data_IF_638473233930
#
_entry.id   IF_638473233930
#
_cell.length_a   1.000
_cell.length_b   1.000
_cell.length_c   1.000
_cell.angle_alpha   90.00
_cell.angle_beta   90.00
_cell.angle_gamma   90.00
#
_symmetry.space_group_name_H-M   'P 1'
#
loop_
_entity.id
_entity.type
_entity.pdbx_description
1 polymer ?
#
# COMPACT_ATOMS: atom_id res chain seq x y z
N UNK A 1 -6.78 -18.61 13.52
CA UNK A 1 -7.27 -17.43 12.83
C UNK A 1 -6.32 -16.53 13.74
N UNK A 2 -6.31 -15.07 13.32
CA UNK A 2 -5.55 -14.18 14.03
C UNK A 2 -6.75 -13.62 14.68
N UNK A 3 -6.60 -12.82 15.81
CA UNK A 3 -7.25 -12.31 16.74
C UNK A 3 -6.74 -10.70 16.19
N UNK A 4 -7.27 -10.56 14.98
CA UNK A 4 -7.37 -8.95 14.48
C UNK A 4 -7.97 -8.07 15.63
N UNK A 5 -6.96 -6.76 15.69
CA UNK A 5 -7.18 -5.65 17.10
C UNK A 5 -6.89 -4.45 15.83
N UNK A 6 -8.37 -4.37 15.39
CA UNK A 6 -8.28 -2.88 14.73
C UNK A 6 -7.36 -1.43 15.46
N UNK A 7 -6.39 -1.00 14.90
CA UNK A 7 -5.69 -0.16 15.62
C UNK A 7 -6.17 1.44 14.87
N UNK A 8 -6.47 2.34 15.72
CA UNK A 8 -7.08 4.03 15.24
C UNK A 8 -5.81 4.67 15.83
N UNK A 9 -5.02 4.79 14.43
CA UNK A 9 -3.58 5.74 14.84
C UNK A 9 -4.15 7.28 14.07
N UNK A 10 -3.62 8.58 15.12
CA UNK A 10 -3.45 9.55 14.55
C UNK A 10 -2.09 10.15 14.19
N UNK A 11 -1.38 10.34 12.89
CA UNK A 11 -0.54 11.20 12.59
C UNK A 11 -0.76 12.86 12.55
N UNK A 12 -1.45 13.25 13.19
CA UNK A 12 -1.43 14.33 13.51
C UNK A 12 -1.35 15.39 11.96
N UNK A 13 -2.00 14.96 10.94
CA UNK A 13 -1.99 15.78 9.20
C UNK A 13 -2.97 16.73 9.60
N UNK A 14 -3.69 17.03 10.17
CA UNK A 14 -5.06 17.55 10.47
C UNK A 14 -3.55 19.65 10.48
N UNK A 15 -2.96 19.45 11.43
CA UNK A 15 -1.80 20.54 12.12
C UNK A 15 -0.46 20.29 11.35
N UNK A 16 -0.34 19.98 10.58
CA UNK A 16 1.07 19.79 9.89
C UNK A 16 0.71 19.51 8.40
N UNK A 17 1.55 20.68 7.50
CA UNK A 17 1.81 20.28 6.53
C UNK A 17 2.74 18.89 6.43
N UNK A 18 2.26 18.37 4.78
CA UNK A 18 3.15 17.54 4.66
C UNK A 18 4.00 18.04 3.10
N UNK A 19 5.36 17.54 3.10
CA UNK A 19 5.86 17.41 1.42
C UNK A 19 5.34 16.48 0.61
N UNK A 20 5.35 17.05 -0.41
CA UNK A 20 4.81 15.63 -1.53
C UNK A 20 6.20 14.98 -1.41
N UNK A 21 7.11 15.20 -1.87
CA UNK A 21 8.48 15.07 -1.73
C UNK A 21 8.92 14.94 0.23
N UNK A 22 8.27 13.72 0.64
CA UNK A 22 8.38 13.25 1.80
C UNK A 22 9.64 12.48 1.75
N UNK A 23 10.16 11.83 0.90
CA UNK A 23 11.80 10.99 1.67
C UNK A 23 12.55 11.79 -0.01
N UNK A 24 12.91 12.66 0.54
CA UNK A 24 14.05 13.27 -0.95
C UNK A 24 15.26 12.74 -1.23
N UNK A 25 15.75 11.53 -0.59
CA UNK A 25 16.56 10.73 -1.07
C UNK A 25 15.81 9.86 -2.18
N UNK A 26 14.85 9.38 -2.44
CA UNK A 26 13.91 8.91 -3.03
C UNK A 26 13.23 9.38 -3.64
N UNK A 27 13.09 10.06 -4.59
CA UNK A 27 11.63 10.49 -5.26
C UNK A 27 10.53 10.07 -5.74
N UNK A 28 11.24 9.08 -6.46
CA UNK A 28 10.22 8.31 -7.27
C UNK A 28 9.30 6.99 -6.26
N UNK A 29 10.00 6.99 -4.94
CA UNK A 29 9.48 6.35 -3.92
C UNK A 29 8.35 6.95 -2.91
N UNK A 30 8.80 8.70 -3.03
CA UNK A 30 7.53 9.26 -2.57
C UNK A 30 6.48 9.75 -3.67
N UNK A 31 6.38 9.66 -4.46
CA UNK A 31 5.66 9.94 -5.66
C UNK A 31 4.44 8.28 -5.86
N UNK A 32 5.06 7.38 -5.14
CA UNK A 32 4.71 5.89 -5.74
C UNK A 32 4.01 5.87 -4.17
N UNK A 33 4.31 6.32 -2.88
CA UNK A 33 3.67 6.15 -1.67
C UNK A 33 2.58 7.13 -1.58
N UNK A 34 2.86 8.09 -2.11
CA UNK A 34 1.62 9.22 -2.22
C UNK A 34 0.98 8.39 -3.09
N UNK A 35 0.83 7.35 -4.36
CA UNK A 35 -0.06 7.30 -5.21
C UNK A 35 -0.94 6.23 -4.24
N UNK A 36 -0.14 5.54 -3.65
CA UNK A 36 -0.91 4.10 -2.60
C UNK A 36 -2.08 5.04 -1.64
N UNK A 37 -1.43 5.69 -1.01
CA UNK A 37 -2.49 7.09 -0.27
C UNK A 37 -3.85 7.05 -1.14
N UNK A 38 -3.71 8.03 -2.49
CA UNK A 38 -5.06 8.02 -3.13
C UNK A 38 -5.81 6.74 -3.34
N UNK A 39 -4.79 5.26 -3.56
CA UNK A 39 -5.92 4.41 -3.92
C UNK A 39 -6.61 3.67 -3.12
N UNK A 40 -5.83 4.12 -1.37
CA UNK A 40 -5.97 2.93 -0.22
C UNK A 40 -7.49 3.70 0.00
N UNK A 41 -7.95 4.89 0.19
CA UNK A 41 -8.98 5.62 -0.10
C UNK A 41 -10.21 5.39 -0.16
N UNK A 42 -9.89 4.93 -2.09
CA UNK A 42 -10.64 4.78 -3.11
C UNK A 42 -10.96 3.05 -3.05
N UNK A 43 -10.26 2.09 -2.39
CA UNK A 43 -10.29 0.71 -2.74
C UNK A 43 -10.72 0.60 -1.39
N UNK A 44 -9.95 0.97 0.01
CA UNK A 44 -10.51 0.81 1.65
C UNK A 44 -11.98 0.57 1.37
N UNK A 45 -12.65 1.93 1.10
CA UNK A 45 -14.20 2.25 0.69
C UNK A 45 -15.41 1.50 0.42
N UNK A 46 -14.28 0.90 -0.29
CA UNK A 46 -14.70 -0.17 -1.22
C UNK A 46 -14.93 -1.34 -0.55
N UNK A 47 -13.49 -1.87 -0.01
CA UNK A 47 -13.98 -3.03 0.65
C UNK A 47 -14.77 -3.11 2.00
N UNK A 48 -15.14 -1.84 2.88
CA UNK A 48 -15.95 -1.11 3.55
C UNK A 48 -17.14 -1.95 3.35
N UNK A 49 -17.86 -1.23 1.64
CA UNK A 49 -19.01 -1.82 1.31
C UNK A 49 -19.52 -3.08 1.36
N UNK A 50 -18.17 -4.01 0.79
CA UNK A 50 -18.04 -5.20 0.30
C UNK A 50 -18.64 -6.17 1.34
N UNK A 51 -17.74 -5.68 2.18
CA UNK A 51 -18.10 -6.60 3.74
C UNK A 51 -19.26 -6.11 4.20
N UNK A 52 -19.97 -5.10 4.32
CA UNK A 52 -21.35 -4.92 4.89
C UNK A 52 -22.39 -6.17 4.05
N UNK A 53 -22.08 -5.76 2.79
CA UNK A 53 -23.10 -6.57 2.03
C UNK A 53 -22.81 -8.19 2.01
N UNK A 54 -21.64 -8.83 2.54
CA UNK A 54 -21.36 -10.00 2.25
C UNK A 54 -21.42 -10.79 3.83
N UNK A 55 -21.31 -9.99 5.26
CA UNK A 55 -21.57 -10.41 6.31
C UNK A 55 -22.46 -11.60 6.71
N UNK A 56 -23.87 -11.36 6.25
CA UNK A 56 -24.77 -11.85 6.26
C UNK A 56 -24.73 -13.53 5.17
N UNK A 57 -23.79 -13.43 4.37
CA UNK A 57 -23.90 -14.55 3.44
C UNK A 57 -22.66 -15.68 3.95
N UNK A 58 -21.61 -15.33 5.47
CA UNK A 58 -20.27 -16.16 6.04
C UNK A 58 -21.31 -16.60 6.55
N UNK A 59 -21.05 -18.39 6.87
CA UNK A 59 -22.15 -19.26 7.52
C UNK A 59 -21.06 -19.69 8.90
N UNK A 60 -19.73 -19.18 8.39
CA UNK A 60 -18.84 -19.62 10.00
C UNK A 60 -18.73 -17.75 10.63
N UNK A 61 -19.30 -18.32 12.22
CA UNK A 61 -19.43 -17.46 12.55
C UNK A 61 -17.91 -16.25 13.00
N UNK A 62 -16.89 -17.24 13.15
CA UNK A 62 -15.88 -16.92 13.93
C UNK A 62 -15.20 -16.45 13.03
N UNK A 63 -15.05 -16.64 10.84
CA UNK A 63 -15.17 -15.59 10.01
C UNK A 63 -15.81 -14.48 9.63
N UNK A 64 -17.18 -14.36 10.09
CA UNK A 64 -17.80 -13.35 10.35
C UNK A 64 -17.32 -11.97 11.34
N UNK A 65 -17.03 -12.95 12.59
CA UNK A 65 -16.17 -11.64 13.18
C UNK A 65 -14.96 -10.90 12.80
N UNK A 66 -14.27 -12.01 12.22
CA UNK A 66 -12.90 -11.68 11.71
C UNK A 66 -13.28 -10.31 10.95
N UNK A 67 -14.33 -10.79 9.50
CA UNK A 67 -14.41 -9.82 8.71
C UNK A 67 -14.98 -8.48 9.26
N UNK A 68 -15.58 -8.57 10.04
CA UNK A 68 -16.26 -6.92 11.15
C UNK A 68 -14.41 -6.22 11.24
N UNK A 69 -13.97 -6.89 11.67
CA UNK A 69 -13.05 -6.49 12.49
C UNK A 69 -11.57 -5.84 11.39
N UNK A 70 -11.94 -6.75 10.44
CA UNK A 70 -10.89 -6.25 9.32
C UNK A 70 -11.36 -5.08 8.35
N UNK A 71 -13.33 -5.33 8.26
CA UNK A 71 -13.35 -3.85 7.80
C UNK A 71 -13.63 -2.72 8.85
N UNK A 72 -13.09 -2.54 9.97
CA UNK A 72 -12.90 -1.75 10.76
C UNK A 72 -11.23 -1.59 10.55
N UNK A 73 -10.47 -2.46 10.47
CA UNK A 73 -9.09 -2.07 10.07
C UNK A 73 -8.91 -1.14 8.98
N UNK A 74 -9.36 -1.27 7.77
CA UNK A 74 -9.58 -0.97 6.88
C UNK A 74 -10.19 0.24 6.51
N UNK A 75 -11.12 0.86 7.45
CA UNK A 75 -12.14 2.29 7.54
C UNK A 75 -10.86 3.05 8.34
N UNK A 76 -10.06 2.33 9.37
CA UNK A 76 -9.08 3.23 10.11
C UNK A 76 -7.93 3.37 8.24
N UNK A 77 -7.33 2.74 8.47
CA UNK A 77 -6.49 3.25 6.87
C UNK A 77 -7.10 4.59 6.18
N UNK A 78 -8.09 3.99 5.52
CA UNK A 78 -9.11 5.46 4.49
C UNK A 78 -8.95 6.39 5.30
N UNK A 79 -9.52 6.30 6.61
CA UNK A 79 -9.63 7.49 7.87
C UNK A 79 -7.98 8.05 7.32
N UNK A 80 -6.82 7.47 7.74
CA UNK A 80 -5.21 8.08 8.22
C UNK A 80 -5.17 8.68 6.69
N UNK A 81 -5.09 7.55 5.58
CA UNK A 81 -4.72 8.09 4.17
C UNK A 81 -5.82 9.44 4.03
N UNK A 82 -6.80 9.41 4.03
CA UNK A 82 -7.31 10.82 3.65
C UNK A 82 -6.93 12.02 4.64
N UNK A 83 -6.52 12.07 5.87
CA UNK A 83 -5.83 13.03 6.85
C UNK A 83 -4.54 13.22 6.07
N UNK A 84 -3.86 12.14 5.65
CA UNK A 84 -2.13 12.60 4.77
C UNK A 84 -2.94 13.27 3.26
N UNK A 85 -4.04 12.58 2.49
CA UNK A 85 -4.18 13.69 1.49
C UNK A 85 -4.93 14.76 1.62
N UNK A 86 -5.21 14.94 2.28
CA UNK A 86 -5.88 16.80 2.72
C UNK A 86 -4.85 17.67 3.15
N UNK A 87 -4.26 16.61 3.95
CA UNK A 87 -2.63 17.69 3.91
C UNK A 87 -2.39 18.28 2.68
N UNK A 88 -2.00 16.86 1.90
CA UNK A 88 -1.37 17.71 0.38
C UNK A 88 -2.57 18.36 -0.71
N UNK A 89 -3.05 18.13 -0.50
CA UNK A 89 -4.64 19.19 -1.05
C UNK A 89 -4.35 20.51 -0.72
N UNK A 90 -4.28 20.77 0.83
CA UNK A 90 -4.05 21.78 1.46
C UNK A 90 -3.20 22.70 0.68
N UNK A 91 -1.99 22.48 0.53
CA UNK A 91 -1.03 22.65 -0.88
C UNK A 91 -0.86 22.93 -1.91
N UNK A 92 -1.58 21.99 -2.27
CA UNK A 92 -1.79 21.90 -4.12
C UNK A 92 -3.32 20.78 -4.38
N UNK A 93 -4.19 22.57 -4.31
CA UNK A 93 -5.35 22.22 -3.99
C UNK A 93 -6.03 21.46 -5.40
N UNK A 94 -5.66 21.73 -6.48
CA UNK A 94 -5.75 20.62 -7.46
C UNK A 94 -5.74 19.27 -7.22
N UNK A 95 -5.11 18.63 -6.51
CA UNK A 95 -5.08 17.46 -6.18
C UNK A 95 -6.12 17.02 -5.77
N UNK A 96 -6.89 17.87 -5.39
CA UNK A 96 -8.68 17.21 -4.99
C UNK A 96 -9.20 16.64 -6.23
N UNK A 97 -9.27 17.30 -7.40
CA UNK A 97 -9.70 16.62 -8.72
C UNK A 97 -8.91 15.11 -8.72
N UNK A 98 -7.79 14.96 -8.36
CA UNK A 98 -6.93 13.69 -8.55
C UNK A 98 -7.84 12.78 -7.80
N UNK A 99 -8.35 13.45 -6.38
CA UNK A 99 -8.88 12.67 -5.55
C UNK A 99 -10.40 12.21 -6.30
N UNK A 100 -11.15 12.83 -6.18
CA UNK A 100 -12.32 13.04 -6.89
C UNK A 100 -12.33 11.57 -7.78
N UNK A 101 -11.39 11.97 -8.84
CA UNK A 101 -11.56 11.05 -10.21
C UNK A 101 -10.87 9.48 -9.47
N UNK A 102 -9.92 8.95 -8.71
CA UNK A 102 -9.63 7.49 -8.08
C UNK A 102 -10.78 7.67 -7.12
N UNK A 103 -11.41 8.33 -6.40
CA UNK A 103 -12.63 7.33 -5.43
C UNK A 103 -13.93 7.56 -6.72
N UNK A 104 -13.98 8.01 -8.15
CA UNK A 104 -15.31 7.72 -8.94
C UNK A 104 -14.58 6.33 -9.42
N UNK A 105 -13.43 6.16 -10.16
CA UNK A 105 -13.54 4.76 -10.39
C UNK A 105 -13.87 3.61 -9.57
N UNK A 106 -13.40 3.55 -8.20
CA UNK A 106 -13.71 2.44 -7.25
C UNK A 106 -15.23 3.09 -7.12
N UNK A 107 -15.93 4.00 -7.25
CA UNK A 107 -17.47 3.67 -7.27
C UNK A 107 -17.79 3.25 -8.14
N UNK A 108 -17.28 4.06 -9.23
CA UNK A 108 -18.36 2.99 -10.69
C UNK A 108 -17.76 1.43 -10.76
N UNK A 109 -16.77 1.32 -10.47
CA UNK A 109 -16.76 -0.39 -10.03
C UNK A 109 -17.32 -0.97 -9.45
N UNK A 110 -18.10 -0.51 -8.03
CA UNK A 110 -18.65 -0.78 -7.28
C UNK A 110 -20.21 -0.91 -7.81
N UNK A 111 -20.63 0.16 -8.39
CA UNK A 111 -21.66 -0.14 -9.24
C UNK A 111 -21.95 -1.00 -10.28
N UNK A 112 -20.67 -0.83 -11.19
CA UNK A 112 -20.88 -1.46 -12.49
C UNK A 112 -20.01 -3.20 -12.67
N UNK A 113 -20.26 -3.45 -11.37
CA UNK A 113 -19.74 -5.32 -11.11
C UNK A 113 -20.27 -6.07 -10.23
N UNK A 114 -20.50 -7.53 -9.92
CA UNK A 114 -21.18 -7.73 -8.74
C UNK A 114 -20.69 -8.20 -7.67
N UNK A 115 -21.02 -8.39 -6.64
CA UNK A 115 -20.83 -8.62 -5.10
C UNK A 115 -19.51 -9.50 -5.37
N UNK A 116 -19.18 -10.31 -5.99
CA UNK A 116 -18.40 -12.07 -6.22
C UNK A 116 -17.17 -11.11 -7.18
N UNK A 117 -17.25 -10.44 -8.10
CA UNK A 117 -15.90 -9.60 -8.98
C UNK A 117 -15.35 -8.85 -7.58
N UNK A 118 -15.82 -8.00 -6.68
CA UNK A 118 -15.69 -7.22 -5.39
C UNK A 118 -14.34 -7.79 -4.67
N UNK A 119 -15.11 -9.22 -3.83
CA UNK A 119 -14.98 -9.85 -3.20
C UNK A 119 -13.52 -10.61 -3.61
N UNK A 120 -13.37 -10.99 -5.03
CA UNK A 120 -12.59 -11.37 -5.98
C UNK A 120 -11.26 -10.40 -6.14
N UNK A 121 -11.98 -9.16 -6.31
CA UNK A 121 -10.79 -8.17 -6.47
C UNK A 121 -10.13 -7.83 -5.32
N UNK A 122 -11.00 -7.88 -3.94
CA UNK A 122 -9.98 -7.40 -2.87
C UNK A 122 -9.33 -8.85 -2.56
N UNK A 123 -9.32 -10.02 -2.83
CA UNK A 123 -9.09 -11.56 -2.11
C UNK A 123 -7.50 -10.98 -3.40
N UNK A 124 -7.75 -10.94 -4.01
CA UNK A 124 -6.12 -10.85 -5.37
C UNK A 124 -5.52 -9.77 -4.61
N UNK A 125 -5.82 -8.36 -4.61
CA UNK A 125 -5.36 -7.23 -4.44
C UNK A 125 -4.25 -7.62 -2.71
N UNK A 126 -5.05 -7.72 -2.08
CA UNK A 126 -4.55 -8.67 -0.50
C UNK A 126 -3.68 -9.45 -0.78
N UNK A 127 -3.84 -10.44 -1.44
CA UNK A 127 -2.64 -11.85 -1.82
C UNK A 127 -1.23 -10.82 -1.97
N UNK A 128 -1.42 -9.56 -2.84
CA UNK A 128 -0.03 -9.54 -3.49
C UNK A 128 0.55 -8.41 -2.64
N UNK A 129 0.03 -7.71 -1.50
CA UNK A 129 0.55 -6.90 -1.03
C UNK A 129 1.54 -7.67 0.11
N UNK A 130 1.21 -8.89 0.66
CA UNK A 130 2.42 -9.66 1.74
C UNK A 130 3.77 -9.73 1.06
N UNK A 131 4.15 -9.89 0.08
CA UNK A 131 4.95 -9.87 -0.80
C UNK A 131 6.07 -8.40 -1.56
N UNK A 132 5.03 -8.07 -1.67
CA UNK A 132 5.22 -6.28 -2.01
C UNK A 132 5.43 -5.58 -0.85
N UNK A 133 4.65 -5.92 -0.09
CA UNK A 133 4.90 -5.04 1.58
C UNK A 133 5.98 -5.24 1.96
N UNK A 134 6.16 -6.72 2.46
CA UNK A 134 7.45 -7.31 2.83
C UNK A 134 8.82 -6.24 2.23
N UNK A 135 8.87 -6.60 0.79
CA UNK A 135 10.01 -6.01 0.08
C UNK A 135 10.29 -4.36 0.87
N UNK A 136 9.03 -4.03 1.29
CA UNK A 136 9.27 -2.71 1.17
C UNK A 136 9.83 -2.41 2.79
N UNK A 137 9.22 -3.34 3.75
CA UNK A 137 9.54 -3.58 5.13
C UNK A 137 11.02 -3.89 4.98
N UNK A 138 11.05 -4.70 4.52
CA UNK A 138 12.57 -5.41 4.84
C UNK A 138 14.08 -4.09 4.69
N UNK A 139 13.58 -3.05 3.48
CA UNK A 139 14.13 -2.25 3.48
C UNK A 139 13.97 -0.70 3.89
N UNK A 140 13.42 -0.43 5.16
CA UNK A 140 12.42 0.27 5.66
C UNK A 140 13.72 1.20 5.72
N UNK A 141 15.10 1.31 5.41
CA UNK A 141 16.07 2.12 6.08
C UNK A 141 16.50 2.84 4.89
N UNK A 142 15.70 2.75 3.71
CA UNK A 142 16.50 3.58 2.31
C UNK A 142 14.85 3.71 1.79
N UNK A 143 13.88 3.29 2.51
CA UNK A 143 12.33 3.36 1.78
C UNK A 143 11.46 4.95 2.70
N UNK A 144 11.82 4.52 3.95
CA UNK A 144 11.26 5.34 5.07
C UNK A 144 11.99 5.80 5.70
N UNK A 145 13.25 5.51 6.45
CA UNK A 145 13.69 6.29 7.58
C UNK A 145 14.55 7.99 7.28
N UNK A 146 14.99 7.75 5.70
CA UNK A 146 15.04 9.37 5.22
C UNK A 146 14.28 10.29 4.80
N UNK A 147 13.18 10.04 5.27
CA UNK A 147 11.74 10.54 5.02
C UNK A 147 10.97 11.60 5.86
N UNK A 148 9.91 11.84 5.76
CA UNK A 148 8.99 12.49 7.03
C UNK A 148 8.82 11.63 7.81
N UNK A 149 9.30 11.57 9.03
CA UNK A 149 8.58 11.04 10.34
C UNK A 149 7.15 10.30 10.06
N UNK A 150 6.09 11.51 10.16
CA UNK A 150 4.99 10.90 9.94
C UNK A 150 4.19 10.01 9.05
N UNK A 151 4.78 10.81 7.74
CA UNK A 151 4.41 10.08 7.04
C UNK A 151 5.19 8.54 6.60
N UNK A 152 6.27 8.09 6.78
CA UNK A 152 6.66 7.15 6.90
C UNK A 152 6.39 6.07 7.97
N UNK A 153 5.56 6.98 9.35
CA UNK A 153 5.06 5.64 10.37
C UNK A 153 3.40 5.46 9.80
N UNK A 154 2.87 6.16 8.91
CA UNK A 154 1.51 5.93 8.26
C UNK A 154 1.79 4.73 7.44
N UNK A 155 2.53 4.84 6.53
CA UNK A 155 3.30 3.88 5.69
C UNK A 155 3.21 2.27 6.16
N UNK A 156 4.14 2.58 7.32
CA UNK A 156 4.59 1.48 8.45
C UNK A 156 3.53 0.72 8.98
N UNK A 157 2.69 1.50 9.72
CA UNK A 157 1.69 1.30 10.16
C UNK A 157 1.06 -0.01 9.12
N UNK A 158 0.27 0.85 8.16
CA UNK A 158 -0.56 0.36 7.17
C UNK A 158 0.17 -0.78 6.39
N UNK A 159 1.20 -0.80 6.16
CA UNK A 159 2.00 -2.31 5.42
C UNK A 159 2.24 -2.92 6.37
N UNK A 160 2.46 -2.86 7.69
CA UNK A 160 2.69 -4.21 9.21
C UNK A 160 0.52 -4.64 9.36
N UNK A 161 -0.28 -4.09 9.35
CA UNK A 161 -1.49 -4.10 9.43
C UNK A 161 -1.91 -5.15 8.29
N UNK A 162 -1.43 -4.93 7.02
CA UNK A 162 -1.68 -5.48 5.85
C UNK A 162 -1.17 -6.88 5.71
N UNK A 163 0.00 -7.04 6.20
CA UNK A 163 0.62 -8.72 6.22
C UNK A 163 -0.07 -9.19 7.74
N UNK A 164 -0.49 -8.44 8.72
CA UNK A 164 -1.29 -9.37 9.88
C UNK A 164 -2.50 -9.64 9.54
N UNK A 165 -3.47 -9.43 8.54
CA UNK A 165 -4.81 -9.84 7.88
C UNK A 165 -4.27 -10.39 6.47
N UNK A 166 -3.34 -10.78 6.02
CA UNK A 166 -2.48 -11.02 4.70
C UNK A 166 -3.93 -12.42 3.97
N UNK A 167 -4.23 -13.26 5.10
CA UNK A 167 -5.17 -14.25 4.73
C UNK A 167 -6.70 -14.04 4.53
N UNK A 168 -6.94 -13.32 5.45
CA UNK A 168 -8.03 -12.89 5.46
C UNK A 168 -9.31 -12.65 4.24
N UNK A 169 -9.09 -11.80 3.27
CA UNK A 169 -9.52 -11.34 2.24
C UNK A 169 -9.48 -12.99 1.52
N UNK A 170 -8.72 -13.44 1.15
CA UNK A 170 -8.83 -15.09 0.81
C UNK A 170 -9.92 -15.62 1.21
N UNK A 171 -9.77 -16.10 2.47
CA UNK A 171 -10.88 -16.67 3.73
C UNK A 171 -12.29 -16.04 3.54
N UNK A 172 -12.58 -14.93 3.09
CA UNK A 172 -13.76 -14.13 3.28
C UNK A 172 -14.52 -14.37 1.52
N UNK A 173 -13.58 -14.48 0.43
CA UNK A 173 -13.82 -15.07 -0.71
C UNK A 173 -13.97 -16.13 -0.90
N UNK A 174 -13.42 -17.37 0.02
CA UNK A 174 -13.49 -18.77 0.23
C UNK A 174 -14.99 -18.93 0.32
N UNK A 175 -15.34 -18.32 1.78
CA UNK A 175 -16.41 -18.50 2.36
C UNK A 175 -17.79 -18.20 1.73
N UNK A 176 -17.13 -17.61 0.76
CA UNK A 176 -18.82 -16.68 -0.03
C UNK A 176 -18.64 -17.60 -1.64
N UNK A 177 -18.01 -17.52 -2.29
CA UNK A 177 -17.52 -17.27 -3.52
C UNK A 177 -16.80 -19.06 -3.86
N UNK A 178 -16.23 -19.34 -2.86
CA UNK A 178 -15.19 -20.59 -3.12
C UNK A 178 -14.77 -21.53 -4.50
N UNK A 179 -14.92 -19.85 -5.92
CA UNK A 179 -13.92 -20.58 -7.01
C UNK A 179 -12.50 -20.02 -7.23
N UNK A 180 -11.99 -21.16 -6.87
CA UNK A 180 -10.04 -20.47 -7.15
C UNK A 180 -10.35 -19.92 -9.03
N UNK A 181 -10.87 -20.90 -9.57
CA UNK A 181 -10.71 -20.46 -11.22
C UNK A 181 -11.58 -19.07 -11.09
N UNK A 182 -12.54 -19.01 -10.74
CA UNK A 182 -13.19 -17.60 -10.96
C UNK A 182 -12.05 -16.62 -10.29
N UNK A 183 -11.56 -16.44 -9.75
CA UNK A 183 -10.34 -15.35 -8.61
C UNK A 183 -9.89 -15.05 -10.29
N UNK A 184 -8.91 -16.17 -10.47
CA UNK A 184 -7.80 -16.47 -11.40
C UNK A 184 -8.35 -16.07 -12.61
N UNK A 185 -9.73 -15.89 -13.24
CA UNK A 185 -10.08 -15.50 -14.33
C UNK A 185 -10.21 -13.77 -14.31
N UNK A 186 -10.55 -13.41 -13.49
CA UNK A 186 -10.75 -11.86 -13.00
C UNK A 186 -9.44 -11.10 -12.69
N UNK A 187 -8.71 -11.93 -12.46
CA UNK A 187 -6.87 -11.45 -12.06
C UNK A 187 -6.61 -10.31 -12.94
N UNK A 188 -6.61 -10.48 -14.36
CA UNK A 188 -5.79 -9.57 -15.68
C UNK A 188 -6.68 -8.33 -15.81
N UNK A 189 -8.43 -8.25 -15.27
CA UNK A 189 -8.90 -7.32 -15.28
C UNK A 189 -8.81 -6.36 -13.79
N UNK A 190 -8.51 -6.87 -12.51
CA UNK A 190 -8.17 -6.39 -11.81
C UNK A 190 -6.84 -5.49 -11.44
N UNK A 191 -5.90 -5.94 -12.27
CA UNK A 191 -4.77 -5.99 -12.65
C UNK A 191 -4.58 -4.35 -13.18
N UNK A 192 -5.46 -4.40 -14.60
CA UNK A 192 -5.61 -3.34 -15.53
C UNK A 192 -6.46 -2.49 -14.54
N UNK A 193 -7.28 -2.57 -13.84
CA UNK A 193 -8.24 -1.15 -13.62
C UNK A 193 -7.03 -1.01 -12.29
N UNK A 194 -6.35 -1.31 -11.09
CA UNK A 194 -5.43 -1.26 -10.21
C UNK A 194 -4.24 -0.22 -11.40
N UNK A 195 -3.82 -0.41 -11.87
CA UNK A 195 -3.06 0.03 -12.50
C UNK A 195 -3.54 1.16 -13.43
N UNK A 196 -4.85 1.69 -14.39
CA UNK A 196 -5.59 2.90 -14.39
C UNK A 196 -5.66 3.38 -12.92
N UNK A 197 -6.30 2.97 -11.69
CA UNK A 197 -6.34 4.30 -10.95
C UNK A 197 -4.71 4.75 -10.45
N UNK A 198 -3.78 4.17 -10.38
CA UNK A 198 -2.33 4.44 -10.23
C UNK A 198 -2.19 5.54 -11.32
N UNK A 199 -2.08 5.05 -12.20
CA UNK A 199 -1.80 6.16 -13.53
C UNK A 199 -2.85 7.32 -13.78
N UNK A 200 -3.86 7.61 -13.12
CA UNK A 200 -4.70 8.71 -12.82
C UNK A 200 -4.19 9.15 -11.48
N UNK A 201 -3.87 8.70 -10.91
CA UNK A 201 -2.96 9.52 -9.36
C UNK A 201 -1.66 9.56 -9.74
N UNK A 202 -0.65 9.54 -10.45
CA UNK A 202 0.72 9.77 -11.31
C UNK A 202 0.04 10.85 -12.05
N UNK A 203 -1.04 10.98 -13.15
CA UNK A 203 -0.99 12.35 -14.15
C UNK A 203 -1.44 13.26 -13.39
N UNK A 204 -2.08 13.44 -12.32
CA UNK A 204 -2.49 14.29 -11.21
C UNK A 204 -1.67 15.37 -11.05
N UNK A 205 0.02 13.72 -10.21
CA UNK A 205 0.44 14.78 -9.61
C UNK A 205 1.68 15.18 -10.58
N UNK A 206 1.45 14.93 -11.92
CA UNK A 206 2.11 15.32 -12.36
C UNK A 206 1.68 17.15 -13.21
N UNK A 207 0.23 17.34 -12.99
CA UNK A 207 -0.35 18.72 -13.34
C UNK A 207 -0.48 19.09 -12.28
N UNK A 208 -0.58 18.83 -11.35
CA UNK A 208 -1.18 19.57 -9.96
C UNK A 208 0.42 19.91 -9.22
N UNK A 209 1.46 19.16 -8.76
CA UNK A 209 2.48 19.04 -8.19
C UNK A 209 3.69 19.89 -9.03
N UNK A 210 4.37 21.10 -8.35
CA UNK A 210 5.47 21.31 -9.52
C UNK A 210 6.68 20.67 -9.61
N UNK A 211 7.60 20.46 -10.43
CA UNK A 211 8.53 19.25 -10.72
C UNK A 211 9.64 20.30 -9.84
N UNK A 212 9.85 20.94 -9.38
CA UNK A 212 11.13 21.61 -8.17
C UNK A 212 10.30 20.76 -6.93
N UNK A 213 8.72 20.50 -6.87
CA UNK A 213 8.54 19.85 -5.51
C UNK A 213 8.42 18.50 -5.51
N UNK A 214 8.20 17.92 -6.44
CA UNK A 214 8.51 16.45 -6.70
C UNK A 214 9.51 15.58 -7.11
N UNK A 215 9.96 16.28 -7.90
CA UNK A 215 11.55 15.79 -8.44
C UNK A 215 11.54 14.87 -9.21
N UNK A 216 11.02 14.08 -10.02
CA UNK A 216 10.61 13.46 -10.76
C UNK A 216 9.03 13.11 -11.30
N UNK A 217 9.28 12.48 -13.00
CA UNK A 217 7.78 12.50 -13.15
C UNK A 217 7.59 10.99 -12.74
N UNK A 218 6.00 11.55 -11.79
CA UNK A 218 5.40 10.40 -11.61
C UNK A 218 5.17 9.29 -12.30
N UNK A 219 4.88 9.39 -13.63
CA UNK A 219 4.39 8.28 -14.50
C UNK A 219 5.63 7.50 -14.92
N UNK A 220 7.09 7.98 -13.81
CA UNK A 220 8.46 6.82 -14.61
C UNK A 220 8.01 5.91 -14.07
N UNK A 221 7.28 5.04 -13.09
CA UNK A 221 6.56 4.16 -12.82
C UNK A 221 6.43 3.05 -13.91
N UNK A 222 6.09 3.68 -14.57
CA UNK A 222 5.58 2.40 -15.80
C UNK A 222 6.26 2.81 -17.12
N UNK A 223 7.62 3.45 -16.59
CA UNK A 223 8.92 3.27 -17.56
C UNK A 223 9.20 1.97 -17.66
N UNK A 224 10.03 1.24 -18.95
CA UNK A 224 10.94 0.49 -18.83
C UNK A 224 12.05 0.63 -17.66
N UNK A 225 12.34 -1.04 -17.20
CA UNK A 225 13.28 -1.36 -16.41
C UNK A 225 14.49 -0.67 -17.25
N UNK A 226 15.10 -0.25 -16.45
CA UNK A 226 16.95 -0.30 -17.03
C UNK A 226 17.77 -1.15 -17.61
N UNK A 227 17.32 -2.31 -16.86
CA UNK A 227 18.14 -3.74 -17.85
C UNK A 227 17.62 -3.72 -19.07
N UNK A 228 16.15 -3.63 -19.08
CA UNK A 228 15.62 -3.98 -20.51
C UNK A 228 15.83 -2.69 -21.15
N UNK A 229 16.17 -1.29 -20.73
CA UNK A 229 16.37 -0.47 -21.46
C UNK A 229 17.79 -0.24 -22.20
N UNK A 230 18.44 -1.10 -21.26
CA UNK A 230 19.77 -1.44 -21.84
C UNK A 230 20.20 -2.35 -22.66
N UNK A 231 19.49 -3.20 -22.89
CA UNK A 231 19.23 -4.29 -23.84
C UNK A 231 18.48 -3.58 -25.28
N UNK A 232 17.37 -2.55 -25.12
CA UNK A 232 16.99 -2.52 -26.37
C UNK A 232 17.67 -1.05 -26.83
N UNK A 233 18.63 -0.46 -25.62
CA UNK A 233 19.75 0.82 -26.48
C UNK A 233 20.50 0.09 -27.13
N UNK A 234 21.26 -1.04 -27.07
CA UNK A 234 22.04 -2.12 -27.34
C UNK A 234 21.63 -2.20 -29.22
N UNK A 235 20.12 -2.47 -29.22
CA UNK A 235 19.80 -3.13 -30.66
C UNK A 235 18.83 -1.17 -31.15
N UNK A 236 18.80 -0.48 -30.16
CA UNK A 236 17.95 0.82 -30.91
C UNK A 236 18.24 2.05 -29.87
N UNK A 237 19.89 2.74 -30.48
CA UNK A 237 19.85 3.61 -29.33
C UNK A 237 19.23 4.86 -29.50
N UNK A 238 18.53 4.86 -30.53
CA UNK A 238 17.11 6.53 -30.56
C UNK A 238 16.02 6.19 -29.43
N UNK A 239 15.85 4.75 -29.07
CA UNK A 239 14.47 4.58 -28.61
C UNK A 239 14.22 5.10 -26.81
N UNK A 240 15.78 5.45 -26.46
CA UNK A 240 15.79 5.93 -24.83
C UNK A 240 16.10 7.35 -25.11
N UNK A 241 15.59 8.37 -24.74
CA UNK A 241 15.97 9.41 -23.49
C UNK A 241 15.73 9.38 -22.78
N UNK A 242 16.74 9.36 -21.82
CA UNK A 242 16.86 9.39 -20.33
C UNK A 242 16.31 7.99 -19.62
N UNK A 243 16.66 7.43 -18.62
CA UNK A 243 16.47 6.90 -17.51
C UNK A 243 15.91 7.44 -16.23
N UNK A 244 14.62 8.15 -16.27
CA UNK A 244 14.18 8.48 -14.68
C UNK A 244 14.23 7.71 -13.97
N UNK A 245 15.06 7.67 -12.50
CA UNK A 245 15.20 6.77 -11.16
C UNK A 245 13.53 6.30 -11.24
N UNK A 246 13.71 5.11 -10.48
CA UNK A 246 12.67 4.62 -9.62
C UNK A 246 12.57 4.34 -8.37
N UNK A 247 11.44 3.61 -7.91
CA UNK A 247 11.37 3.68 -6.34
C UNK A 247 12.54 2.55 -6.30
N UNK A 248 12.33 1.29 -6.78
CA UNK A 248 13.19 0.13 -6.03
C UNK A 248 14.69 0.20 -6.59
N UNK A 249 15.19 1.73 -7.92
CA UNK A 249 16.38 1.36 -8.26
C UNK A 249 18.04 1.05 -7.82
N UNK A 250 17.54 1.60 -6.15
CA UNK A 250 18.48 0.91 -5.14
C UNK A 250 18.51 -0.63 -4.71
N UNK A 251 17.36 -1.13 -4.79
CA UNK A 251 17.55 -2.62 -4.25
C UNK A 251 18.07 -3.64 -5.10
N UNK A 252 18.88 -4.71 -4.47
CA UNK A 252 19.48 -5.42 -4.88
C UNK A 252 18.35 -6.59 -5.77
N UNK A 253 18.49 -6.29 -7.46
CA UNK A 253 17.40 -7.49 -8.25
C UNK A 253 17.10 -8.66 -7.81
N UNK A 254 17.87 -9.61 -6.97
CA UNK A 254 17.67 -10.31 -6.35
C UNK A 254 16.07 -10.61 -5.66
N UNK A 255 16.34 -9.23 -4.67
CA UNK A 255 14.79 -8.91 -3.49
C UNK A 255 13.52 -8.95 -4.43
N UNK A 256 13.82 -7.71 -5.75
CA UNK A 256 12.76 -7.56 -6.51
C UNK A 256 12.35 -8.94 -7.14
N UNK A 257 12.84 -9.86 -7.45
CA UNK A 257 12.48 -10.87 -8.43
C UNK A 257 12.13 -11.92 -7.19
N UNK A 258 12.14 -12.20 -6.36
CA UNK A 258 11.39 -12.70 -5.07
C UNK A 258 10.34 -12.19 -5.03
N UNK A 259 10.36 -10.56 -4.90
CA UNK A 259 9.09 -10.26 -4.69
C UNK A 259 8.20 -10.58 -5.52
N UNK A 260 8.45 -10.06 -7.04
CA UNK A 260 7.55 -10.31 -8.15
C UNK A 260 7.06 -11.93 -8.27
N UNK A 261 8.11 -12.37 -7.87
CA UNK A 261 8.11 -14.19 -7.89
C UNK A 261 6.52 -14.39 -6.74
N UNK A 262 6.39 -13.65 -5.54
CA UNK A 262 5.86 -13.96 -4.15
C UNK A 262 4.11 -13.20 -5.21
N UNK A 263 4.42 -11.86 -5.95
CA UNK A 263 3.13 -11.81 -6.23
C UNK A 263 2.90 -12.21 -7.36
N UNK A 264 3.62 -13.19 -8.14
CA UNK A 264 2.81 -14.16 -9.38
C UNK A 264 2.29 -15.37 -8.38
N UNK A 265 2.96 -15.87 -7.55
CA UNK A 265 2.79 -16.38 -6.73
C UNK A 265 1.30 -17.02 -5.82
N UNK A 266 0.52 -15.35 -5.56
CA UNK A 266 -0.45 -14.91 -4.98
C UNK A 266 -1.69 -15.62 -5.65
N UNK A 267 -1.33 -15.78 -7.04
CA UNK A 267 -2.38 -15.66 -8.39
C UNK A 267 -2.87 -17.10 -8.11
N UNK A 268 -2.09 -18.01 -7.89
CA UNK A 268 -1.56 -18.97 -8.28
C UNK A 268 -2.91 -19.85 -7.33
N UNK A 269 -3.64 -20.73 -7.85
CA UNK A 269 -4.74 -21.80 -6.71
C UNK A 269 -3.81 -22.45 -5.92
N UNK A 270 -4.70 -22.81 -4.98
CA UNK A 270 -4.48 -23.12 -3.49
C UNK A 270 -2.95 -22.30 -2.64
N UNK A 271 -2.94 -20.86 -3.28
CA UNK A 271 -2.15 -19.81 -2.35
C UNK A 271 -2.78 -19.93 -1.30
N UNK A 272 -1.90 -20.04 -0.12
CA UNK A 272 -2.16 -19.76 1.32
C UNK A 272 -1.37 -18.75 1.82
N UNK A 273 -1.26 -17.25 2.33
CA UNK A 273 -0.61 -16.25 2.62
C UNK A 273 0.28 -16.42 3.84
N UNK A 274 -0.30 -17.78 4.66
CA UNK A 274 0.20 -18.13 5.99
C UNK A 274 1.42 -18.22 6.41
N UNK A 275 1.54 -19.06 5.17
CA UNK A 275 2.66 -19.87 4.36
C UNK A 275 4.14 -18.38 4.34
N UNK A 276 3.62 -17.56 4.28
CA UNK A 276 4.56 -16.63 3.91
C UNK A 276 5.45 -15.90 4.85
N UNK A 277 6.86 -15.72 5.09
CA UNK A 277 7.47 -15.29 6.31
C UNK A 277 7.46 -13.54 6.20
N UNK A 278 6.63 -13.23 7.46
CA UNK A 278 6.58 -11.26 8.18
C UNK A 278 8.23 -11.07 7.82
N UNK A 279 7.79 -9.72 7.10
CA UNK A 279 8.75 -8.66 7.76
C UNK A 279 9.52 -8.79 9.47
N UNK A 280 10.70 -8.73 9.48
CA UNK A 280 11.03 -8.67 11.02
C UNK A 280 11.07 -7.26 11.93
N UNK A 281 10.46 -6.03 10.83
CA UNK A 281 9.79 -4.94 11.29
C UNK A 281 8.45 -4.98 12.04
N UNK A 282 7.70 -5.97 11.42
CA UNK A 282 6.00 -6.12 11.84
C UNK A 282 5.95 -6.19 13.32
N UNK A 283 6.97 -7.58 13.24
CA UNK A 283 7.04 -8.04 14.86
C UNK A 283 7.62 -6.64 16.33
N UNK A 284 8.71 -6.11 15.42
CA UNK A 284 9.22 -4.76 16.12
C UNK A 284 7.83 -4.17 16.35
N UNK A 285 7.07 -3.39 15.49
CA UNK A 285 6.37 -3.04 15.41
C UNK A 285 5.35 -3.20 16.39
N UNK A 286 4.32 -4.56 16.09
CA UNK A 286 3.51 -5.01 17.37
C UNK A 286 3.77 -5.01 19.08
N UNK A 287 4.92 -5.57 18.96
CA UNK A 287 5.93 -5.07 19.88
C UNK A 287 5.88 -3.78 20.75
N UNK A 288 6.67 -2.78 20.36
CA UNK A 288 6.34 -1.19 20.65
C UNK A 288 4.79 -0.85 20.71
N UNK A 289 4.07 -1.64 20.04
CA UNK A 289 2.69 -0.58 19.99
C UNK A 289 2.10 -1.51 21.38
N UNK A 290 2.15 -2.76 21.49
CA UNK A 290 1.95 -3.19 22.81
C UNK A 290 2.18 -2.69 24.16
N UNK A 291 3.93 -2.44 23.86
CA UNK A 291 4.27 -1.72 24.86
C UNK A 291 4.38 -0.52 25.55
N UNK A 292 3.57 -0.12 24.82
CA UNK A 292 2.90 2.10 24.69
C UNK A 292 3.71 2.87 23.86
N UNK A 293 4.26 2.37 23.13
CA UNK A 293 5.21 3.65 22.43
C UNK A 293 4.45 4.27 21.17
N UNK A 294 4.65 5.26 20.78
CA UNK A 294 4.03 6.22 19.88
C UNK A 294 4.82 5.83 18.47
N UNK A 295 3.79 5.15 17.91
CA UNK A 295 4.03 4.39 16.87
C UNK A 295 3.35 5.15 15.56
N UNK A 296 3.01 6.88 15.96
CA UNK A 296 3.19 7.83 15.09
C UNK A 296 4.16 8.47 14.50
N UNK A 297 5.22 8.10 15.42
CA UNK A 297 6.82 8.46 15.35
C UNK A 297 7.67 7.48 15.03
N UNK A 298 7.43 6.81 14.51
CA UNK A 298 8.40 5.27 14.39
C UNK A 298 10.33 5.69 15.14
N UNK A 299 10.32 6.54 13.85
CA UNK A 299 11.93 6.84 14.43
C UNK A 299 12.53 7.68 15.32
N UNK A 300 11.35 8.87 15.63
CA UNK A 300 11.80 9.72 16.56
C UNK A 300 12.14 8.73 17.63
N UNK A 301 10.68 8.29 17.96
CA UNK A 301 10.78 7.52 19.05
C UNK A 301 12.06 6.21 19.53
N UNK A 302 12.03 5.82 18.73
CA UNK A 302 13.37 5.05 18.62
C UNK A 302 15.03 5.36 18.78
N UNK A 303 14.71 6.81 18.27
CA UNK A 303 15.85 7.26 19.24
C UNK A 303 15.96 7.96 20.14
N UNK A 304 14.97 8.26 20.60
CA UNK A 304 14.74 8.75 22.45
C UNK A 304 14.48 7.16 23.30
N UNK A 305 14.10 5.91 23.15
CA UNK A 305 14.48 4.76 23.33
C UNK A 305 16.19 4.63 23.47
N UNK A 306 16.80 4.83 22.65
CA UNK A 306 18.39 4.51 22.52
C UNK A 306 19.02 5.57 23.64
N UNK A 307 18.55 6.80 23.35
CA UNK A 307 18.77 7.92 23.95
C UNK A 307 18.59 7.32 25.90
N UNK A 308 17.69 6.99 26.03
CA UNK A 308 17.33 6.18 27.58
C UNK A 308 17.89 5.66 28.37
N UNK A 309 18.25 4.37 27.17
CA UNK A 309 19.07 2.85 27.66
C UNK A 309 20.83 4.01 27.84
N UNK A 310 21.32 4.61 26.85
CA UNK A 310 22.40 5.14 26.92
C UNK A 310 22.71 6.02 28.16
N UNK A 311 21.63 6.85 28.75
CA UNK A 311 21.87 7.69 29.69
C UNK A 311 21.32 6.78 31.23
N UNK A 312 20.98 5.74 31.28
CA UNK A 312 20.50 5.22 32.17
C UNK A 312 21.88 4.34 32.59
N UNK A 313 22.72 3.74 31.97
CA UNK A 313 23.45 3.17 31.98
C UNK A 313 25.26 3.63 32.55
N UNK A 314 24.56 5.08 33.34
CA UNK A 314 26.23 5.68 33.74
C UNK A 314 25.91 6.18 34.82
#
# INVERSE_FOLDING_TARGET
MTNLQPRKMDFGFEDHDVPFLWNPENPAWSSMSNAVSFLAIGFEKMIVKMIMQTKSRISDPEVAEEAVAFMRQEGHHSTAHRQHVKALIRRYPGLQNTLDAVIGEFDLLTEATSLNYRLAYTADLEATFTPVFKLMLDNEATLFRPGDDRVASLFIWHFVEEVEHRSLALIIFNSVVGSELYRMRMAPSIFAHVMKVIRIACAGFNQHVPLSERQVDSLSMFAMHRTKQKILTSFAPYLTKGTMPRAFDHLQLGEQLVALGGVFRSQMPNHNPDHEKLPALADQWFKRYDDGYDCTRWYTAESQAQESITSGAN
#
